data_IF_681963626216
#
_entry.id   IF_681963626216
#
_cell.length_a   1.000
_cell.length_b   1.000
_cell.length_c   1.000
_cell.angle_alpha   90.00
_cell.angle_beta   90.00
_cell.angle_gamma   90.00
#
_symmetry.space_group_name_H-M   'P 1'
#
loop_
_entity.id
_entity.type
_entity.pdbx_description
1 polymer ?
#
# COMPACT_ATOMS: atom_id res chain seq x y z
N UNK A 1 -42.92 2.55 -14.78
CA UNK A 1 -41.85 3.14 -14.76
C UNK A 1 -40.82 2.14 -15.46
N UNK A 2 -40.40 1.79 -16.54
CA UNK A 2 -39.84 1.22 -16.83
C UNK A 2 -38.17 1.48 -16.88
N UNK A 3 -37.09 0.79 -16.59
CA UNK A 3 -35.84 1.43 -16.76
C UNK A 3 -34.97 0.30 -17.22
N UNK A 4 -34.11 0.77 -18.17
CA UNK A 4 -32.91 -0.23 -18.10
C UNK A 4 -31.42 0.21 -18.64
N UNK A 5 -30.28 -0.94 -17.79
CA UNK A 5 -29.13 -0.69 -17.41
C UNK A 5 -28.55 -1.04 -18.20
N UNK A 6 -28.52 -0.14 -19.38
CA UNK A 6 -27.03 -0.62 -20.51
C UNK A 6 -25.69 -0.81 -20.32
N UNK A 7 -25.28 -0.57 -19.51
CA UNK A 7 -23.28 -0.62 -18.86
C UNK A 7 -23.51 -2.12 -19.04
N UNK A 8 -22.16 -1.29 -20.16
CA UNK A 8 -21.07 -2.38 -20.46
C UNK A 8 -19.42 -1.78 -20.04
N UNK A 9 -19.07 -2.93 -19.27
CA UNK A 9 -17.56 -2.91 -18.64
C UNK A 9 -16.52 -2.40 -19.47
N UNK A 10 -15.72 -1.42 -19.13
CA UNK A 10 -14.67 -1.19 -19.94
C UNK A 10 -13.82 -2.21 -20.27
N UNK A 11 -13.06 -2.96 -21.70
CA UNK A 11 -12.25 -3.47 -21.97
C UNK A 11 -11.23 -3.76 -20.33
N UNK A 12 -10.83 -5.03 -20.56
CA UNK A 12 -9.73 -5.45 -19.60
C UNK A 12 -8.27 -4.39 -19.86
N UNK A 13 -7.80 -3.72 -19.42
CA UNK A 13 -6.60 -3.32 -19.46
C UNK A 13 -5.74 -4.47 -20.25
N UNK A 14 -4.14 -3.82 -20.84
CA UNK A 14 -3.26 -4.49 -21.56
C UNK A 14 -2.65 -5.23 -20.45
N UNK A 15 -2.00 -6.71 -20.64
CA UNK A 15 -1.28 -7.17 -19.88
C UNK A 15 -0.09 -6.48 -19.40
N UNK A 16 0.74 -6.12 -18.76
CA UNK A 16 1.67 -5.63 -18.39
C UNK A 16 2.83 -5.94 -19.18
N UNK A 17 3.87 -6.02 -19.55
CA UNK A 17 5.27 -6.30 -19.98
C UNK A 17 6.19 -6.66 -18.77
N UNK A 18 6.97 -7.57 -19.02
CA UNK A 18 7.76 -7.81 -17.99
C UNK A 18 8.62 -6.29 -17.27
N UNK A 19 9.06 -5.56 -18.66
CA UNK A 19 9.63 -4.36 -17.55
C UNK A 19 8.87 -3.26 -17.06
N UNK A 20 7.43 -3.56 -17.16
CA UNK A 20 6.49 -2.66 -16.81
C UNK A 20 5.97 -2.86 -15.64
N UNK A 21 6.01 -4.21 -15.58
CA UNK A 21 5.66 -4.86 -13.90
C UNK A 21 6.36 -4.18 -12.57
N UNK A 22 8.25 -4.08 -13.26
CA UNK A 22 8.71 -3.39 -11.94
C UNK A 22 9.42 -1.57 -11.86
N UNK A 23 8.12 -1.22 -12.80
CA UNK A 23 8.36 -0.25 -13.10
C UNK A 23 9.42 0.79 -13.37
N UNK A 24 9.51 2.19 -13.49
CA UNK A 24 10.93 2.91 -14.12
C UNK A 24 11.82 2.84 -13.04
N UNK A 25 13.07 3.28 -13.53
CA UNK A 25 14.06 3.88 -12.25
C UNK A 25 14.86 5.13 -12.98
N UNK A 26 14.54 6.05 -11.89
CA UNK A 26 13.55 6.04 -10.74
C UNK A 26 12.21 5.80 -10.78
N UNK A 27 11.94 5.01 -9.64
CA UNK A 27 10.53 4.73 -9.55
C UNK A 27 9.48 5.62 -9.51
N UNK A 28 8.18 5.96 -10.36
CA UNK A 28 7.40 7.07 -10.39
C UNK A 28 6.50 6.57 -9.11
N UNK A 29 6.01 7.22 -8.45
CA UNK A 29 5.29 6.97 -7.35
C UNK A 29 3.65 6.89 -7.78
N UNK A 30 3.35 7.97 -8.50
CA UNK A 30 2.01 8.33 -9.46
C UNK A 30 1.14 8.75 -8.50
N UNK A 31 1.29 9.48 -7.02
CA UNK A 31 -0.15 9.65 -5.99
C UNK A 31 -0.53 11.07 -6.34
N UNK A 32 -1.60 11.00 -5.90
CA UNK A 32 -2.39 12.67 -6.21
C UNK A 32 -2.05 13.70 -5.04
N UNK A 33 -1.00 13.30 -4.54
CA UNK A 33 -0.80 14.08 -3.00
C UNK A 33 0.76 13.59 -2.90
N UNK A 34 1.24 15.13 -2.74
CA UNK A 34 2.92 15.10 -1.84
C UNK A 34 3.01 14.06 -1.08
N UNK A 35 4.20 13.45 -1.19
CA UNK A 35 4.51 12.12 0.08
C UNK A 35 5.36 12.87 1.16
N UNK A 36 5.58 13.29 2.02
CA UNK A 36 6.45 13.67 3.02
C UNK A 36 7.44 12.74 3.74
N UNK A 37 8.15 11.74 3.02
CA UNK A 37 8.77 11.11 3.87
C UNK A 37 9.15 10.96 5.17
N UNK A 38 9.52 12.35 5.60
CA UNK A 38 10.01 12.48 6.57
C UNK A 38 9.24 12.27 7.76
N UNK A 39 7.35 12.68 7.79
CA UNK A 39 6.42 12.42 8.40
C UNK A 39 5.81 10.98 8.51
N UNK A 40 6.36 10.40 7.25
CA UNK A 40 5.84 8.91 7.26
C UNK A 40 6.62 8.11 8.02
N UNK A 41 7.23 8.49 9.00
CA UNK A 41 7.93 7.49 10.14
C UNK A 41 8.07 8.09 11.56
N UNK A 42 8.11 7.31 12.73
CA UNK A 42 8.57 7.22 14.15
C UNK A 42 10.04 6.61 14.81
N UNK A 43 10.17 6.52 15.47
CA UNK A 43 11.25 5.99 16.28
C UNK A 43 10.58 4.18 15.90
N UNK A 44 10.10 3.43 15.56
CA UNK A 44 9.95 1.78 15.64
C UNK A 44 9.62 1.65 14.11
N UNK A 45 8.75 2.49 13.54
CA UNK A 45 8.41 2.36 11.92
C UNK A 45 8.45 3.43 11.08
N UNK A 46 9.06 3.02 9.85
CA UNK A 46 9.09 3.50 8.73
C UNK A 46 7.97 3.67 7.22
N UNK A 47 7.33 3.95 6.70
CA UNK A 47 6.94 4.25 5.84
C UNK A 47 7.38 4.29 4.56
N UNK A 48 7.55 3.24 2.95
CA UNK A 48 8.34 3.70 2.13
C UNK A 48 7.78 3.59 1.12
N UNK A 49 7.42 4.37 -0.35
CA UNK A 49 6.89 3.90 -1.65
C UNK A 49 7.29 2.59 -1.54
N UNK A 50 6.44 1.45 -1.89
CA UNK A 50 6.56 0.34 -2.31
C UNK A 50 7.01 0.21 -3.86
N UNK A 51 8.51 0.05 -3.74
CA UNK A 51 9.39 -0.11 -5.19
C UNK A 51 8.94 -1.65 -5.62
N UNK A 52 8.48 -1.87 -6.83
CA UNK A 52 8.12 -3.25 -7.29
C UNK A 52 9.59 -3.82 -7.41
N UNK A 53 10.71 -3.37 -7.83
CA UNK A 53 11.98 -4.01 -8.01
C UNK A 53 12.54 -4.09 -6.53
N UNK A 54 11.96 -3.15 -5.44
CA UNK A 54 13.39 -4.03 -4.07
C UNK A 54 12.30 -4.57 -3.41
N UNK A 55 10.88 -4.43 -3.43
CA UNK A 55 10.16 -4.90 -2.43
C UNK A 55 9.03 -6.34 -3.17
N UNK A 56 9.10 -6.54 -4.22
CA UNK A 56 8.32 -7.40 -5.06
C UNK A 56 8.25 -8.88 -4.61
N UNK A 57 9.99 -9.51 -4.93
CA UNK A 57 9.95 -10.70 -4.17
C UNK A 57 10.05 -10.89 -2.83
N UNK A 58 10.17 -9.86 -2.47
CA UNK A 58 10.53 -9.96 -0.73
C UNK A 58 8.95 -9.94 -0.03
N UNK A 59 8.20 -9.19 -0.62
CA UNK A 59 6.86 -9.54 0.00
C UNK A 59 6.18 -11.25 -0.78
N UNK A 60 6.28 -11.48 -1.83
CA UNK A 60 6.21 -12.63 -2.11
C UNK A 60 6.54 -13.70 -1.55
N UNK A 61 7.89 -13.57 -0.99
CA UNK A 61 8.75 -14.72 -0.61
C UNK A 61 8.08 -14.83 1.07
N UNK A 62 7.95 -13.95 1.84
CA UNK A 62 7.64 -13.47 3.19
C UNK A 62 5.66 -13.89 2.94
N UNK A 63 5.31 -14.13 2.36
CA UNK A 63 3.65 -14.50 1.92
C UNK A 63 3.20 -15.65 2.01
N UNK A 64 4.08 -16.25 1.31
CA UNK A 64 3.94 -17.46 0.09
C UNK A 64 3.48 -18.76 1.31
N UNK A 65 4.49 -19.01 1.91
CA UNK A 65 3.38 -19.52 3.15
C UNK A 65 2.89 -20.10 3.92
N UNK A 66 2.41 -18.98 4.14
CA UNK A 66 0.73 -18.37 4.96
C UNK A 66 -0.42 -17.96 3.73
N UNK A 67 0.21 -17.62 2.45
CA UNK A 67 -1.01 -16.75 1.36
C UNK A 67 -2.27 -17.27 1.47
N UNK A 68 -2.56 -18.44 1.72
CA UNK A 68 -4.22 -19.12 1.78
C UNK A 68 -5.16 -18.40 3.35
N UNK A 69 -4.26 -18.75 3.82
CA UNK A 69 -4.67 -17.89 5.48
C UNK A 69 -4.74 -16.53 5.61
N UNK A 70 -3.33 -16.35 5.33
CA UNK A 70 -2.72 -14.31 5.52
C UNK A 70 -3.84 -13.70 4.61
N UNK A 71 -4.46 -13.86 3.28
CA UNK A 71 -5.30 -13.20 2.18
C UNK A 71 -6.45 -13.96 2.29
N UNK A 72 -7.05 -15.11 3.81
CA UNK A 72 -8.40 -15.53 3.80
C UNK A 72 -9.21 -14.32 3.44
N UNK A 73 -9.11 -12.85 4.12
CA UNK A 73 -10.43 -12.37 3.94
C UNK A 73 -10.01 -11.06 2.78
N UNK A 74 -9.25 -11.42 2.09
CA UNK A 74 -9.23 -10.29 0.78
C UNK A 74 -9.77 -10.28 -0.27
N UNK A 75 -10.01 -9.48 -1.14
CA UNK A 75 -10.57 -9.89 -2.36
C UNK A 75 -10.02 -10.34 -3.44
N UNK A 76 -9.02 -10.89 -3.27
CA UNK A 76 -7.88 -11.18 -4.68
C UNK A 76 -7.00 -12.34 -4.23
N UNK A 77 -6.77 -13.57 -4.90
CA UNK A 77 -5.78 -14.54 -4.49
C UNK A 77 -4.70 -14.36 -5.69
N UNK A 78 -3.25 -14.70 -5.67
CA UNK A 78 -2.61 -14.55 -6.97
C UNK A 78 -1.76 -16.05 -6.78
N UNK A 79 -1.51 -17.23 -7.57
CA UNK A 79 -0.69 -18.00 -7.80
C UNK A 79 0.65 -18.00 -8.54
N UNK A 80 0.97 -16.29 -8.77
CA UNK A 80 2.39 -16.22 -8.86
C UNK A 80 2.90 -14.94 -8.84
N UNK A 81 4.14 -14.14 -8.83
CA UNK A 81 4.76 -13.04 -8.08
C UNK A 81 4.18 -12.21 -9.51
N UNK A 82 4.08 -12.32 -10.84
CA UNK A 82 3.94 -11.51 -11.61
C UNK A 82 2.56 -11.32 -12.11
N UNK A 83 1.60 -12.11 -11.47
CA UNK A 83 0.01 -11.99 -11.34
C UNK A 83 -0.06 -11.01 -9.83
N UNK A 84 0.75 -10.70 -8.97
CA UNK A 84 0.93 -10.04 -8.04
C UNK A 84 1.18 -8.55 -8.47
N UNK A 85 2.16 -8.66 -8.85
CA UNK A 85 3.08 -7.47 -9.25
C UNK A 85 1.94 -6.38 -10.52
N UNK A 86 1.29 -7.66 -10.99
CA UNK A 86 0.41 -6.66 -12.29
C UNK A 86 -1.06 -6.12 -11.92
N UNK A 87 -1.16 -6.80 -10.05
CA UNK A 87 -2.06 -6.26 -9.76
C UNK A 87 -1.80 -5.21 -9.24
N UNK A 88 -0.60 -5.25 -8.37
CA UNK A 88 -0.16 -3.79 -8.20
C UNK A 88 -0.19 -3.14 -8.67
N UNK A 89 0.41 -3.05 -9.93
CA UNK A 89 0.45 -2.16 -11.63
C UNK A 89 -1.05 -1.57 -11.36
N UNK A 90 -1.99 -2.45 -11.74
CA UNK A 90 -2.75 -2.04 -12.50
C UNK A 90 -3.97 -1.17 -11.43
N UNK A 91 -3.78 -1.97 -10.10
CA UNK A 91 -5.02 -1.49 -8.79
C UNK A 91 -4.65 0.09 -8.13
N UNK A 92 -2.46 0.22 -8.07
CA UNK A 92 -2.64 0.89 -7.54
C UNK A 92 -1.38 1.66 -8.15
N UNK A 93 -0.21 1.46 -8.89
CA UNK A 93 0.60 2.11 -9.35
C UNK A 93 -0.61 3.14 -10.44
N UNK A 94 -0.95 2.55 -11.52
CA UNK A 94 -1.81 3.19 -12.50
C UNK A 94 -2.68 3.91 -12.23
N UNK A 95 -3.13 3.91 -10.71
CA UNK A 95 -4.43 4.84 -10.59
C UNK A 95 -3.65 5.69 -9.33
N UNK A 96 -3.48 7.19 -9.60
CA UNK A 96 -3.16 8.25 -9.07
C UNK A 96 -3.89 8.42 -7.44
N UNK A 97 -5.33 8.06 -7.14
CA UNK A 97 -5.69 7.88 -5.92
C UNK A 97 -5.37 6.69 -5.02
N UNK A 98 -4.87 6.23 -5.37
CA UNK A 98 -3.55 4.88 -5.10
C UNK A 98 -2.52 5.10 -4.31
N UNK A 99 -2.00 4.57 -3.44
CA UNK A 99 -0.53 5.01 -3.45
C UNK A 99 -0.70 3.13 -2.50
N UNK A 100 0.51 2.57 -2.95
CA UNK A 100 0.89 1.14 -2.18
C UNK A 100 2.35 1.76 -0.99
N UNK A 101 2.88 1.32 -0.18
CA UNK A 101 3.65 1.91 0.75
C UNK A 101 4.47 0.61 1.68
N UNK A 102 5.44 0.35 1.37
CA UNK A 102 6.48 -0.87 2.45
C UNK A 102 6.66 -0.20 4.22
N UNK A 103 6.27 -1.10 4.72
CA UNK A 103 6.15 -1.11 6.36
C UNK A 103 7.46 -1.36 6.45
N UNK A 104 8.68 -0.51 7.14
CA UNK A 104 9.68 -1.00 7.85
C UNK A 104 9.90 -0.89 9.12
N UNK A 105 10.01 -2.00 9.69
CA UNK A 105 10.60 -2.17 11.40
C UNK A 105 11.85 -1.91 11.65
N UNK A 106 12.04 -0.25 12.18
CA UNK A 106 13.38 -0.32 12.37
C UNK A 106 13.90 -0.76 14.02
N UNK A 107 13.14 -1.59 14.66
CA UNK A 107 13.64 -2.23 15.88
C UNK A 107 14.73 -3.09 15.63
N UNK A 108 14.56 -3.88 14.35
CA UNK A 108 15.65 -4.92 13.71
C UNK A 108 16.22 -4.52 12.38
N UNK A 109 17.70 -4.38 12.77
CA UNK A 109 18.29 -3.95 11.76
C UNK A 109 18.28 -5.07 10.42
N UNK A 110 18.54 -5.05 9.29
CA UNK A 110 18.37 -5.82 8.10
C UNK A 110 19.72 -5.72 7.41
N UNK A 111 21.00 -6.35 7.26
CA UNK A 111 22.50 -6.21 6.90
C UNK A 111 21.83 -6.70 5.45
N UNK A 112 21.14 -7.60 5.53
CA UNK A 112 20.89 -8.58 4.37
C UNK A 112 20.17 -7.84 3.21
N UNK A 113 19.31 -6.29 3.51
CA UNK A 113 19.00 -5.68 2.32
C UNK A 113 19.31 -4.25 2.66
N UNK A 114 20.27 -3.72 2.39
CA UNK A 114 20.89 -2.47 2.84
C UNK A 114 20.12 -1.27 1.85
N UNK A 115 19.89 -1.48 0.96
CA UNK A 115 19.24 -0.57 -0.19
C UNK A 115 17.83 -0.69 0.48
N UNK A 116 17.65 -1.25 1.50
CA UNK A 116 15.83 -0.75 1.64
C UNK A 116 15.98 0.71 2.90
N UNK A 117 17.23 0.81 2.79
CA UNK A 117 17.58 2.26 3.83
C UNK A 117 16.73 2.16 5.16
N UNK A 118 17.59 0.99 6.03
CA UNK A 118 17.32 0.52 7.31
C UNK A 118 16.06 -0.15 7.64
N UNK A 119 16.33 -1.42 8.56
CA UNK A 119 15.25 -1.71 9.24
C UNK A 119 14.79 -2.89 8.14
N UNK A 120 13.82 -3.64 8.70
CA UNK A 120 13.36 -5.28 8.49
C UNK A 120 12.27 -4.68 7.58
N UNK A 121 12.03 -5.33 6.29
CA UNK A 121 10.36 -5.31 5.52
C UNK A 121 9.69 -5.59 6.32
N UNK A 122 8.94 -5.52 6.97
CA UNK A 122 7.76 -6.14 8.00
C UNK A 122 6.49 -6.02 7.01
N UNK A 123 5.97 -6.00 6.04
CA UNK A 123 4.70 -6.22 5.34
C UNK A 123 4.29 -4.43 4.48
N UNK A 124 3.17 -4.11 3.94
CA UNK A 124 2.59 -3.16 3.15
C UNK A 124 1.22 -2.64 3.77
N UNK A 125 0.89 -1.18 3.35
CA UNK A 125 -0.02 -0.63 3.64
C UNK A 125 -0.46 0.24 2.30
N UNK A 126 -1.19 0.74 2.31
CA UNK A 126 -1.75 1.65 0.99
C UNK A 126 -2.67 2.37 1.59
N UNK A 127 -2.79 3.99 1.19
CA UNK A 127 -4.01 4.46 0.75
C UNK A 127 -5.13 4.38 -0.43
N UNK A 128 -5.97 3.92 -0.32
CA UNK A 128 -6.44 4.09 -1.59
C UNK A 128 -8.16 4.68 -1.83
N UNK A 129 -8.40 4.68 -3.00
CA UNK A 129 -9.56 5.84 -2.96
C UNK A 129 -9.55 7.53 -3.11
N UNK A 130 -8.54 7.56 -2.96
CA UNK A 130 -8.15 8.86 -2.32
C UNK A 130 -8.85 10.11 -3.32
N UNK A 131 -9.65 10.68 -2.50
CA UNK A 131 -10.37 11.79 -3.65
C UNK A 131 -10.31 13.33 -2.84
N UNK A 132 -10.02 14.11 -3.81
CA UNK A 132 -9.03 15.42 -3.45
C UNK A 132 -10.44 15.96 -3.40
N UNK A 133 -11.74 15.71 -4.13
CA UNK A 133 -12.67 16.61 -4.16
C UNK A 133 -13.55 16.52 -3.03
N UNK A 134 -13.37 15.36 -2.32
CA UNK A 134 -13.91 15.05 -0.98
C UNK A 134 -13.27 14.81 0.41
N UNK A 135 -12.17 15.29 0.09
CA UNK A 135 -10.64 15.18 1.06
C UNK A 135 -10.83 13.99 1.71
N UNK A 136 -11.33 12.88 0.97
CA UNK A 136 -10.72 11.66 2.19
C UNK A 136 -10.18 10.40 0.90
N UNK A 137 -9.34 9.55 2.04
CA UNK A 137 -9.04 8.44 1.69
C UNK A 137 -9.46 7.47 2.65
N UNK A 138 -8.77 5.89 2.52
CA UNK A 138 -9.65 4.58 2.78
C UNK A 138 -7.93 4.25 2.98
N UNK A 139 -7.56 3.87 4.39
CA UNK A 139 -6.10 2.98 4.67
C UNK A 139 -6.86 1.35 4.24
N UNK A 140 -5.92 1.04 3.29
CA UNK A 140 -6.30 -0.44 2.64
C UNK A 140 -5.13 -0.99 2.45
N UNK A 141 -5.58 -2.91 2.09
CA UNK A 141 -4.42 -3.44 1.72
C UNK A 141 -3.02 -3.63 2.78
N UNK A 142 -3.60 -3.62 3.84
CA UNK A 142 -2.47 -3.61 5.09
C UNK A 142 -2.28 -5.26 4.97
N UNK A 143 -1.18 -5.50 4.54
CA UNK A 143 -0.69 -7.01 4.93
C UNK A 143 0.53 -6.90 5.94
N UNK A 144 0.49 -7.11 7.49
CA UNK A 144 1.73 -7.50 7.93
C UNK A 144 2.16 -8.94 8.29
N UNK A 145 3.24 -9.04 7.81
CA UNK A 145 3.97 -10.48 7.38
C UNK A 145 3.52 -10.95 8.80
N UNK A 146 3.60 -12.43 9.26
CA UNK A 146 3.11 -12.97 10.36
C UNK A 146 4.31 -13.29 11.68
N UNK A 147 5.58 -12.79 11.31
CA UNK A 147 6.84 -12.86 12.09
C UNK A 147 6.73 -10.77 12.77
N UNK A 148 5.86 -10.42 12.26
CA UNK A 148 5.67 -9.09 12.73
C UNK A 148 4.24 -8.75 13.44
N UNK A 149 3.95 -9.39 13.32
CA UNK A 149 1.95 -9.55 13.90
C UNK A 149 2.17 -9.48 15.51
N UNK A 150 1.40 -8.74 15.89
CA UNK A 150 1.57 -8.44 17.83
C UNK A 150 3.07 -7.89 18.45
N UNK A 151 3.62 -7.10 16.68
CA UNK A 151 4.76 -6.11 17.56
C UNK A 151 4.30 -4.79 17.54
N UNK A 152 3.11 -4.37 16.95
CA UNK A 152 2.47 -3.34 17.12
C UNK A 152 3.28 -2.22 15.87
N UNK A 153 3.14 -3.29 14.95
CA UNK A 153 3.79 -2.86 13.33
C UNK A 153 2.49 -2.32 12.88
N UNK A 154 1.57 -2.94 12.58
CA UNK A 154 0.32 -2.48 12.00
C UNK A 154 -0.08 -1.29 12.50
N UNK A 155 -0.10 -1.14 14.34
CA UNK A 155 -0.79 0.06 14.54
C UNK A 155 0.31 1.08 14.53
N UNK A 156 1.57 1.47 14.59
CA UNK A 156 2.00 2.22 14.26
C UNK A 156 2.24 3.20 12.88
N UNK A 157 1.87 1.57 12.29
CA UNK A 157 1.71 2.20 10.46
C UNK A 157 0.44 2.67 10.36
N UNK A 158 -0.74 2.30 10.92
CA UNK A 158 -2.13 3.00 10.77
C UNK A 158 -1.90 4.63 11.79
N UNK A 159 -1.23 4.46 12.92
CA UNK A 159 -0.92 5.86 13.21
C UNK A 159 0.09 6.77 12.58
N UNK A 160 0.78 6.73 12.05
CA UNK A 160 1.67 7.06 11.29
C UNK A 160 0.73 7.68 9.94
N UNK A 161 0.09 6.97 9.57
CA UNK A 161 -1.07 7.29 8.31
C UNK A 161 -2.33 8.37 8.76
N UNK A 162 -2.92 8.01 9.55
CA UNK A 162 -3.84 8.77 10.71
C UNK A 162 -3.73 10.45 10.99
N UNK A 163 -2.22 10.32 11.21
CA UNK A 163 -1.76 11.64 11.32
C UNK A 163 -0.84 12.64 10.21
N UNK A 164 -0.76 11.74 9.29
CA UNK A 164 -0.16 12.57 7.70
C UNK A 164 -1.85 12.80 7.07
N UNK A 165 -2.44 11.72 7.85
CA UNK A 165 -3.98 12.35 6.61
C UNK A 165 -4.49 13.56 6.96
N UNK A 166 -4.68 13.00 8.57
CA UNK A 166 -5.74 14.06 9.32
C UNK A 166 -5.28 15.79 9.83
N UNK A 167 -3.95 15.63 9.91
CA UNK A 167 -3.16 16.88 10.42
C UNK A 167 -3.47 17.67 9.18
N UNK A 168 -3.57 19.27 9.82
CA UNK A 168 -3.83 20.15 8.56
C UNK A 168 -2.36 20.74 8.35
N UNK A 169 -2.44 21.26 7.32
CA UNK A 169 -1.06 21.53 6.46
C UNK A 169 -0.44 22.57 7.27
N UNK A 170 -0.97 23.04 8.36
CA UNK A 170 -0.89 24.43 8.88
C UNK A 170 -0.06 24.12 10.57
N UNK A 171 -0.26 22.50 10.98
CA UNK A 171 -0.22 22.07 11.54
C UNK A 171 1.24 21.79 12.20
N UNK A 172 1.56 21.21 13.18
CA UNK A 172 3.11 20.99 13.79
C UNK A 172 3.42 19.42 14.65
N UNK A 173 3.62 18.41 13.37
CA UNK A 173 4.09 18.19 12.06
C UNK A 173 2.96 19.00 11.52
N UNK A 174 2.85 19.42 10.03
CA UNK A 174 2.16 19.35 8.87
C UNK A 174 1.57 17.81 8.74
N UNK A 175 -0.17 17.87 7.97
CA UNK A 175 -0.28 16.93 7.65
C UNK A 175 -1.28 17.33 5.58
N UNK A 176 -1.73 16.45 5.27
CA UNK A 176 -2.55 16.54 4.37
C UNK A 176 -3.94 17.29 4.62
N UNK A 177 -4.47 17.61 5.60
CA UNK A 177 -5.80 18.14 6.03
C UNK A 177 -6.90 17.20 5.27
N UNK A 178 -6.88 16.19 5.11
CA UNK A 178 -8.24 15.57 5.08
C UNK A 178 -9.29 15.69 6.10
N UNK A 179 -10.08 15.48 5.65
CA UNK A 179 -11.55 15.78 6.58
C UNK A 179 -11.85 14.23 6.66
N UNK A 180 -11.44 13.43 6.11
CA UNK A 180 -11.84 11.77 6.40
C UNK A 180 -11.13 10.39 6.16
N UNK A 181 -10.59 9.90 7.07
CA UNK A 181 -10.21 8.15 6.37
C UNK A 181 -10.77 7.50 7.37
N UNK A 182 -11.26 6.17 6.15
CA UNK A 182 -11.62 5.29 6.16
C UNK A 182 -10.74 3.85 6.36
N UNK A 183 -11.86 2.73 6.53
CA UNK A 183 -11.12 1.15 6.79
C UNK A 183 -12.11 0.50 6.26
N UNK A 184 -12.31 -0.50 5.94
CA UNK A 184 -13.10 -1.40 5.25
C UNK A 184 -12.67 -2.77 5.43
N UNK A 185 -13.58 -3.70 5.39
CA UNK A 185 -13.08 -4.87 5.77
C UNK A 185 -14.32 -5.79 5.07
N UNK A 186 -13.70 -6.87 3.81
CA UNK A 186 -14.42 -7.64 3.15
C UNK A 186 -14.88 -8.59 4.42
N UNK A 187 -16.45 -8.84 4.45
CA UNK A 187 -16.79 -9.92 4.98
C UNK A 187 -16.84 -11.08 3.99
N UNK A 188 -16.20 -11.91 3.69
CA UNK A 188 -16.73 -13.33 3.10
C UNK A 188 -17.85 -13.97 4.14
N UNK A 189 -19.27 -14.06 3.90
CA UNK A 189 -20.48 -14.98 4.33
C UNK A 189 -20.25 -15.76 3.56
#
# INVERSE_FOLDING_TARGET
MSFTNLYRPPPDPPTPTADELYGSDPYDINYVYPLDLQLLQNHRVRLTPFIPRAHGALFWDAVGPTFPDLFRYYPVLFTTLEQNLAFFERAYHANPECVLLAIMDKTTPDDAHPELGGGTFAGIIGLIRTSRAQLSTEIGYAVVFPAFQRKKIATNATAILLNYCLELPTASPPGLGLRRVQWARTQRT
#
